data_IF_584773799790
#
_entry.id   IF_584773799790
#
_cell.length_a   1.000
_cell.length_b   1.000
_cell.length_c   1.000
_cell.angle_alpha   90.00
_cell.angle_beta   90.00
_cell.angle_gamma   90.00
#
_symmetry.space_group_name_H-M   'P 1'
#
loop_
_entity.id
_entity.type
_entity.pdbx_description
1 polymer ?
#
# COMPACT_ATOMS: atom_id res chain seq x y z
N UNK A 1 8.95 38.64 45.49
CA UNK A 1 7.40 38.60 45.39
C UNK A 1 8.13 39.58 43.75
N UNK A 2 7.99 38.23 42.99
CA UNK A 2 7.54 38.76 41.79
C UNK A 2 6.50 38.44 41.18
N UNK A 3 5.17 39.52 40.65
CA UNK A 3 4.17 39.65 40.13
C UNK A 3 4.52 38.97 38.63
N UNK A 4 3.66 37.86 38.52
CA UNK A 4 3.52 37.54 37.32
C UNK A 4 2.63 38.23 36.79
N UNK A 5 2.95 38.85 35.38
CA UNK A 5 1.34 39.45 34.79
C UNK A 5 0.25 38.38 34.39
N UNK A 6 -0.77 38.97 34.23
CA UNK A 6 -1.72 37.87 33.90
C UNK A 6 -2.15 37.98 32.45
N UNK A 7 -1.29 37.39 31.45
CA UNK A 7 -1.36 37.32 30.24
C UNK A 7 -2.64 37.01 29.44
N UNK A 8 -3.37 36.04 30.35
CA UNK A 8 -4.89 35.59 29.71
C UNK A 8 -6.08 35.79 29.26
N UNK A 9 -6.06 37.29 30.20
CA UNK A 9 -6.77 38.21 30.05
C UNK A 9 -7.12 39.14 28.58
N UNK A 10 -6.17 38.77 27.38
CA UNK A 10 -6.24 39.98 26.77
C UNK A 10 -6.06 39.07 24.93
N UNK A 11 -6.15 37.56 25.35
CA UNK A 11 -6.23 37.16 24.13
C UNK A 11 -7.81 36.85 23.44
N UNK A 12 -7.61 37.52 22.49
CA UNK A 12 -8.91 36.78 20.89
C UNK A 12 -9.53 35.68 21.34
N UNK A 13 -10.59 35.63 21.51
CA UNK A 13 -11.35 34.23 21.90
C UNK A 13 -10.86 33.25 21.17
N UNK A 14 -10.84 33.54 19.53
CA UNK A 14 -10.51 32.11 18.54
C UNK A 14 -8.71 31.69 19.13
N UNK A 15 -8.37 32.61 19.55
CA UNK A 15 -6.96 32.09 19.86
C UNK A 15 -6.68 31.37 21.32
N UNK A 16 -7.72 31.72 22.11
CA UNK A 16 -7.79 31.24 23.45
C UNK A 16 -8.60 30.00 23.43
N UNK A 17 -9.67 29.54 22.41
CA UNK A 17 -10.12 28.64 22.17
C UNK A 17 -9.18 27.44 21.59
N UNK A 18 -8.34 27.74 20.58
CA UNK A 18 -7.17 27.43 20.36
C UNK A 18 -6.10 26.99 21.12
N UNK A 19 -6.04 27.57 21.84
CA UNK A 19 -4.76 27.11 23.00
C UNK A 19 -5.70 26.19 24.51
N UNK A 20 -6.84 26.20 24.66
CA UNK A 20 -7.66 25.33 25.21
C UNK A 20 -8.05 24.06 24.23
N UNK A 21 -7.70 23.84 23.07
CA UNK A 21 -8.18 22.59 22.23
C UNK A 21 -6.87 21.80 22.10
N UNK A 22 -5.50 22.48 21.88
CA UNK A 22 -4.05 22.55 22.18
C UNK A 22 -4.00 21.71 23.68
N UNK A 23 -4.13 22.53 24.36
CA UNK A 23 -3.93 22.37 25.90
C UNK A 23 -4.28 21.05 26.84
N UNK A 24 -5.93 21.12 26.24
CA UNK A 24 -6.56 19.95 26.86
C UNK A 24 -7.25 19.27 26.08
N UNK A 25 -7.47 19.11 24.46
CA UNK A 25 -7.75 18.54 23.64
C UNK A 25 -6.74 17.12 23.73
N UNK A 26 -5.25 17.87 22.96
CA UNK A 26 -4.67 16.88 23.19
C UNK A 26 -4.12 15.82 23.76
N UNK A 27 -3.97 16.21 25.12
CA UNK A 27 -3.48 15.75 26.58
C UNK A 27 -5.11 14.41 26.68
N UNK A 28 -6.45 14.99 26.23
CA UNK A 28 -7.33 13.94 26.60
C UNK A 28 -7.02 12.76 25.58
N UNK A 29 -7.30 13.33 24.07
CA UNK A 29 -6.68 12.11 22.85
C UNK A 29 -5.97 11.27 23.54
N UNK A 30 -4.47 11.79 24.20
CA UNK A 30 -3.43 11.08 24.30
C UNK A 30 -3.58 10.12 25.72
N UNK A 31 -4.12 10.66 26.61
CA UNK A 31 -4.35 10.08 27.62
C UNK A 31 -5.62 8.64 27.69
N UNK A 32 -7.07 8.65 26.70
CA UNK A 32 -7.27 8.14 26.31
C UNK A 32 -6.60 6.90 25.25
N UNK A 33 -5.69 7.57 24.44
CA UNK A 33 -5.05 6.45 23.92
C UNK A 33 -3.97 5.22 24.70
N UNK A 34 -3.28 6.19 25.57
CA UNK A 34 -2.78 5.67 26.63
C UNK A 34 -3.54 4.53 27.55
N UNK A 35 -4.50 4.70 28.00
CA UNK A 35 -5.55 4.26 29.28
C UNK A 35 -5.63 3.01 28.44
N UNK A 36 -6.35 2.96 27.11
CA UNK A 36 -6.54 1.84 26.20
C UNK A 36 -5.30 1.18 26.32
N UNK A 37 -4.20 1.71 26.13
CA UNK A 37 -2.70 0.78 25.89
C UNK A 37 -2.56 0.14 27.55
N UNK A 38 -2.63 0.72 28.28
CA UNK A 38 -2.33 0.27 29.43
C UNK A 38 -3.01 -0.74 30.01
N UNK A 39 -4.65 -1.24 29.59
CA UNK A 39 -5.07 -2.26 30.28
C UNK A 39 -4.94 -3.56 29.68
N UNK A 40 -4.06 -3.43 28.68
CA UNK A 40 -3.57 -5.11 28.31
C UNK A 40 -4.39 -5.83 27.14
N UNK A 41 -5.54 -4.89 26.81
CA UNK A 41 -6.40 -5.95 26.27
C UNK A 41 -6.39 -5.11 24.92
N UNK A 42 -6.41 -5.85 23.83
CA UNK A 42 -6.93 -5.01 22.43
C UNK A 42 -7.64 -5.19 22.19
N UNK A 43 -8.13 -3.52 21.22
CA UNK A 43 -9.22 -3.49 21.18
C UNK A 43 -9.86 -4.41 20.14
N UNK A 44 -11.56 -4.68 20.21
CA UNK A 44 -11.99 -5.40 18.60
C UNK A 44 -11.34 -4.36 17.66
N UNK A 45 -11.37 -5.30 16.48
CA UNK A 45 -11.55 -4.60 15.35
C UNK A 45 -12.51 -3.94 14.99
N UNK A 46 -12.24 -2.60 14.14
CA UNK A 46 -13.73 -1.88 14.16
C UNK A 46 -14.18 -2.37 12.43
N UNK A 47 -15.64 -2.18 13.32
CA UNK A 47 -16.92 -2.72 12.62
C UNK A 47 -17.18 -1.37 11.91
N UNK A 48 -16.57 -1.57 10.24
CA UNK A 48 -16.76 -0.93 9.55
C UNK A 48 -18.23 -0.29 9.06
N UNK A 49 -19.50 -1.31 9.01
CA UNK A 49 -20.81 -0.99 9.31
C UNK A 49 -20.64 0.14 10.16
N UNK A 50 -20.19 0.23 11.58
CA UNK A 50 -21.09 0.42 12.52
C UNK A 50 -19.88 2.35 12.58
N UNK A 51 -18.77 2.03 11.96
CA UNK A 51 -17.50 3.38 12.02
C UNK A 51 -18.39 4.08 10.85
N UNK A 52 -19.20 3.82 10.00
CA UNK A 52 -19.81 4.65 8.75
C UNK A 52 -20.46 5.54 8.66
N UNK A 53 -21.47 5.82 10.54
CA UNK A 53 -22.21 6.50 10.72
C UNK A 53 -21.90 7.74 11.18
N UNK A 54 -22.53 9.09 10.94
CA UNK A 54 -22.42 10.30 11.92
C UNK A 54 -21.09 11.53 11.03
N UNK A 55 -21.70 12.57 11.65
CA UNK A 55 -20.84 14.04 11.07
C UNK A 55 -19.28 14.07 11.06
N UNK A 56 -18.52 13.26 11.23
CA UNK A 56 -17.41 13.10 11.75
C UNK A 56 -16.95 12.28 10.59
N UNK A 57 -17.66 10.73 10.26
CA UNK A 57 -17.47 10.56 9.01
C UNK A 57 -17.78 10.85 8.04
N UNK A 58 -18.38 12.52 7.40
CA UNK A 58 -19.15 12.72 6.72
C UNK A 58 -18.12 13.42 6.13
N UNK A 59 -17.31 14.31 7.32
CA UNK A 59 -16.12 14.67 7.38
C UNK A 59 -14.66 14.55 6.85
N UNK A 60 -14.98 13.37 7.39
CA UNK A 60 -13.40 12.80 6.89
C UNK A 60 -13.64 12.12 5.18
N UNK A 61 -14.65 11.71 5.05
CA UNK A 61 -15.27 11.28 3.31
C UNK A 61 -14.80 12.52 2.40
N UNK A 62 -15.29 13.18 2.72
CA UNK A 62 -14.62 14.31 2.05
C UNK A 62 -13.23 14.72 1.85
N UNK A 63 -12.36 14.25 2.44
CA UNK A 63 -10.99 14.30 2.47
C UNK A 63 -10.81 13.69 1.92
N UNK A 64 -11.03 11.84 1.52
CA UNK A 64 -10.76 10.85 1.11
C UNK A 64 -11.68 10.38 -0.07
N UNK A 65 -12.76 11.35 -0.55
CA UNK A 65 -13.22 11.41 -1.80
C UNK A 65 -11.78 11.09 -3.31
N UNK A 66 -12.19 9.87 -3.82
CA UNK A 66 -11.31 9.17 -4.97
C UNK A 66 -11.60 10.28 -6.21
N UNK A 67 -10.02 10.89 -6.85
CA UNK A 67 -10.28 11.60 -7.44
C UNK A 67 -10.08 11.28 -8.77
N UNK A 68 -11.09 11.08 -9.71
CA UNK A 68 -11.17 9.80 -11.51
C UNK A 68 -10.42 11.10 -12.06
N UNK A 69 -9.03 10.73 -13.02
CA UNK A 69 -8.99 11.58 -14.10
C UNK A 69 -8.66 10.34 -15.26
N UNK A 70 -8.73 10.80 -16.70
CA UNK A 70 -8.34 10.08 -17.77
C UNK A 70 -9.58 9.58 -18.15
N UNK A 71 -9.78 8.43 -18.94
CA UNK A 71 -10.80 7.96 -20.33
C UNK A 71 -11.29 6.95 -19.81
N UNK A 72 -12.00 5.95 -19.46
CA UNK A 72 -12.63 4.94 -19.10
C UNK A 72 -13.02 4.43 -19.98
N UNK A 73 -13.46 4.83 -21.60
CA UNK A 73 -13.67 4.36 -22.49
C UNK A 73 -13.09 3.54 -23.15
N UNK A 74 -11.22 3.61 -22.63
CA UNK A 74 -9.91 2.99 -23.15
C UNK A 74 -9.72 2.08 -22.59
N UNK A 75 -10.18 1.33 -21.36
CA UNK A 75 -9.61 0.77 -20.56
C UNK A 75 -10.14 -0.97 -20.80
N UNK A 76 -11.37 -1.11 -21.80
CA UNK A 76 -11.21 -2.30 -22.20
C UNK A 76 -10.97 -2.83 -23.48
N UNK A 77 -9.84 -1.74 -23.93
CA UNK A 77 -9.47 -1.94 -25.15
C UNK A 77 -7.90 -1.55 -25.17
N UNK A 78 -7.15 -0.55 -24.28
CA UNK A 78 -5.97 -0.19 -24.15
C UNK A 78 -5.14 -0.91 -23.49
N UNK A 79 -4.34 -2.28 -24.07
CA UNK A 79 -2.94 -2.35 -22.79
C UNK A 79 -2.76 -2.00 -22.25
N UNK A 80 -1.92 -0.65 -22.42
CA UNK A 80 -1.45 0.38 -21.33
C UNK A 80 -2.88 0.49 -20.11
N UNK A 81 -3.84 0.54 -20.61
CA UNK A 81 -4.90 1.13 -19.43
C UNK A 81 -4.93 -0.37 -18.69
N UNK A 82 -4.51 -1.48 -18.92
CA UNK A 82 -4.55 -2.81 -18.47
C UNK A 82 -3.33 -2.73 -17.67
N UNK A 83 -2.36 -2.52 -18.08
CA UNK A 83 -0.89 -2.76 -17.25
C UNK A 83 -0.97 -1.67 -16.13
N UNK A 84 -1.49 -0.11 -16.43
CA UNK A 84 -1.74 0.66 -15.40
C UNK A 84 -2.50 0.38 -14.02
N UNK A 85 -3.77 -0.93 -14.55
CA UNK A 85 -4.81 -1.05 -13.86
C UNK A 85 -4.31 -1.55 -11.98
N UNK A 86 -3.09 -2.08 -11.43
CA UNK A 86 -2.74 -1.97 -10.30
C UNK A 86 -2.41 -0.99 -9.85
N UNK A 87 -2.47 0.08 -10.48
CA UNK A 87 -1.75 1.22 -9.99
C UNK A 87 -2.92 2.12 -9.63
N UNK A 88 -4.26 1.32 -10.10
CA UNK A 88 -5.57 2.28 -9.67
C UNK A 88 -6.02 2.83 -8.22
N UNK A 89 -5.53 2.05 -7.46
CA UNK A 89 -6.06 2.36 -6.05
C UNK A 89 -5.04 3.55 -5.22
N UNK A 90 -4.09 3.65 -5.58
CA UNK A 90 -3.38 4.87 -5.71
C UNK A 90 -3.04 6.15 -6.76
N UNK A 91 -3.44 5.79 -7.96
CA UNK A 91 -4.07 6.61 -8.95
C UNK A 91 -5.18 7.79 -8.51
N UNK A 92 -6.03 6.99 -7.80
CA UNK A 92 -7.53 7.47 -7.07
C UNK A 92 -7.32 8.60 -6.20
N UNK A 93 -6.37 8.13 -5.08
CA UNK A 93 -5.90 8.69 -4.36
C UNK A 93 -5.49 9.80 -4.43
N UNK A 94 -4.41 9.86 -5.30
CA UNK A 94 -3.42 11.19 -6.45
C UNK A 94 -4.02 12.13 -7.12
N UNK A 95 -4.96 11.51 -7.62
CA UNK A 95 -5.83 12.17 -8.89
C UNK A 95 -4.89 11.73 -10.17
N UNK A 96 -4.07 10.75 -10.46
CA UNK A 96 -3.63 10.59 -11.14
C UNK A 96 -4.43 10.16 -12.63
N UNK A 97 -3.72 10.22 -13.97
CA UNK A 97 -4.93 9.43 -14.79
C UNK A 97 -4.70 8.40 -15.11
N UNK A 98 -6.02 7.53 -15.21
CA UNK A 98 -6.13 6.34 -15.26
C UNK A 98 -5.37 5.38 -16.81
N UNK A 99 -5.10 6.68 -17.49
CA UNK A 99 -4.80 5.92 -18.91
C UNK A 99 -3.62 6.54 -19.60
N UNK A 100 -2.84 6.92 -18.25
CA UNK A 100 -1.49 7.38 -18.74
C UNK A 100 -0.04 7.16 -17.50
N UNK A 101 0.82 6.75 -17.92
CA UNK A 101 2.18 6.82 -16.96
C UNK A 101 2.29 7.87 -16.30
N UNK A 102 1.47 9.45 -16.43
CA UNK A 102 1.76 10.87 -16.19
C UNK A 102 1.20 10.40 -14.45
N UNK A 103 1.87 12.08 -13.85
CA UNK A 103 1.24 12.06 -12.34
C UNK A 103 0.53 13.56 -12.44
N UNK A 104 -0.22 13.69 -11.64
CA UNK A 104 -0.88 14.97 -11.92
C UNK A 104 -0.21 16.04 -11.14
N UNK A 105 0.55 15.49 -10.15
CA UNK A 105 1.39 16.74 -8.95
C UNK A 105 2.83 16.19 -8.81
N UNK A 106 3.88 16.14 -10.08
CA UNK A 106 4.94 15.69 -10.38
C UNK A 106 5.81 15.85 -8.50
N UNK A 107 5.73 17.37 -8.54
CA UNK A 107 6.43 17.62 -7.15
C UNK A 107 6.15 16.89 -5.92
N UNK A 108 4.95 16.85 -5.83
CA UNK A 108 4.09 16.28 -4.84
C UNK A 108 4.36 14.92 -4.22
N UNK A 109 4.36 14.47 -5.76
CA UNK A 109 5.19 12.67 -6.02
C UNK A 109 6.72 12.83 -5.72
N UNK A 110 6.97 13.51 -5.96
CA UNK A 110 8.89 13.93 -5.37
C UNK A 110 8.94 13.73 -4.17
N UNK A 111 8.15 14.62 -3.47
CA UNK A 111 8.17 15.07 -2.17
C UNK A 111 7.70 13.14 -1.43
N UNK A 112 6.91 12.73 -1.64
CA UNK A 112 6.47 11.70 -1.24
C UNK A 112 7.32 10.30 -1.10
N UNK A 113 7.75 10.64 -2.30
CA UNK A 113 8.89 9.43 -2.52
C UNK A 113 10.04 9.26 -1.62
N UNK A 114 10.55 10.96 -1.63
CA UNK A 114 11.81 10.98 -0.69
C UNK A 114 11.20 10.46 0.98
N UNK A 115 10.07 11.34 0.90
CA UNK A 115 9.35 11.04 2.70
C UNK A 115 9.08 9.62 2.82
N UNK A 116 8.50 9.32 2.35
CA UNK A 116 7.48 7.74 2.85
C UNK A 116 8.23 6.78 2.43
N UNK A 117 9.20 6.82 1.32
CA UNK A 117 9.79 5.63 0.24
C UNK A 117 11.40 5.91 0.31
N UNK A 118 11.88 6.75 1.20
CA UNK A 118 13.32 7.03 0.81
C UNK A 118 13.88 7.15 -0.91
N UNK A 119 13.26 7.65 -1.79
CA UNK A 119 13.50 7.20 -2.64
C UNK A 119 13.71 8.75 -3.76
N UNK A 120 14.86 9.41 -3.91
CA UNK A 120 15.22 10.22 -4.79
C UNK A 120 16.15 10.32 -6.41
N UNK A 121 16.17 9.24 -6.42
CA UNK A 121 17.39 8.90 -7.82
C UNK A 121 16.58 7.26 -7.64
N UNK A 122 17.00 7.10 -9.51
CA UNK A 122 16.95 5.94 -9.83
C UNK A 122 17.31 4.38 -8.98
N UNK A 123 18.16 4.56 -8.48
CA UNK A 123 19.37 3.45 -7.42
C UNK A 123 18.24 3.01 -6.93
N UNK A 124 18.07 4.02 -5.68
CA UNK A 124 16.67 4.12 -4.70
C UNK A 124 15.57 3.92 -4.96
N UNK A 125 15.27 4.17 -6.15
CA UNK A 125 13.42 3.55 -6.72
C UNK A 125 14.04 1.64 -6.92
N UNK A 126 15.05 1.39 -7.74
CA UNK A 126 15.15 0.27 -8.32
C UNK A 126 15.68 -0.88 -6.66
N UNK A 127 16.36 -0.74 -5.88
CA UNK A 127 16.35 -0.69 -4.75
C UNK A 127 14.62 -1.30 -3.98
N UNK A 128 13.59 -0.32 -4.10
CA UNK A 128 12.65 -0.51 -3.44
C UNK A 128 11.69 -1.35 -4.33
N UNK A 129 11.95 -1.66 -5.79
CA UNK A 129 10.77 -2.71 -6.64
C UNK A 129 11.53 -3.53 -6.17
N UNK A 130 12.56 -3.55 -6.27
CA UNK A 130 13.21 -5.31 -5.79
C UNK A 130 12.43 -5.96 -5.20
N UNK A 131 12.88 -5.18 -3.16
CA UNK A 131 12.37 -5.45 -2.68
C UNK A 131 11.09 -5.84 -2.31
N UNK A 132 9.93 -4.77 -2.98
CA UNK A 132 8.68 -5.30 -3.28
C UNK A 132 8.07 -6.36 -3.80
N UNK A 133 8.93 -7.10 -5.10
CA UNK A 133 8.89 -8.00 -5.75
C UNK A 133 9.10 -9.03 -5.01
N UNK A 134 10.08 -8.81 -4.45
CA UNK A 134 11.07 -10.51 -3.95
C UNK A 134 10.48 -10.72 -2.72
N UNK A 135 10.44 -9.71 -1.76
CA UNK A 135 9.95 -10.07 -0.13
C UNK A 135 8.78 -9.08 -0.01
N UNK A 136 8.94 -7.97 -0.16
CA UNK A 136 7.41 -6.93 0.45
C UNK A 136 7.06 -7.21 2.20
N UNK A 137 6.28 -6.59 2.19
CA UNK A 137 5.73 -6.79 3.46
C UNK A 137 5.08 -8.43 3.57
N UNK A 138 4.48 -8.90 2.85
CA UNK A 138 4.23 -10.33 2.63
C UNK A 138 5.23 -10.88 3.18
N UNK A 139 6.41 -11.29 3.04
CA UNK A 139 7.56 -12.06 3.63
C UNK A 139 7.48 -12.05 5.09
N UNK A 140 7.30 -10.88 5.70
CA UNK A 140 7.51 -10.65 7.28
C UNK A 140 6.40 -11.01 8.11
N UNK A 141 5.12 -10.19 7.02
CA UNK A 141 3.49 -10.58 7.66
C UNK A 141 3.29 -12.40 7.63
N UNK A 142 3.81 -13.27 6.34
CA UNK A 142 3.93 -14.05 6.23
C UNK A 142 4.83 -15.27 7.23
N UNK A 143 5.78 -14.83 7.81
CA UNK A 143 6.55 -15.45 8.91
C UNK A 143 5.92 -14.84 10.27
N UNK A 144 5.38 -14.41 10.27
CA UNK A 144 4.99 -13.52 11.35
C UNK A 144 4.06 -15.12 11.74
N UNK A 145 2.72 -14.81 11.24
CA UNK A 145 1.85 -15.55 10.82
C UNK A 145 1.92 -16.57 11.02
N UNK A 146 2.91 -17.35 10.63
CA UNK A 146 3.66 -18.93 10.86
C UNK A 146 3.77 -18.58 12.59
N UNK A 147 4.91 -18.28 12.85
CA UNK A 147 5.32 -17.72 13.68
C UNK A 147 4.07 -17.97 15.16
N UNK A 148 2.86 -17.54 15.34
CA UNK A 148 1.91 -17.34 15.58
C UNK A 148 1.27 -18.65 16.21
N UNK A 149 1.32 -19.63 15.17
CA UNK A 149 1.38 -21.31 15.44
C UNK A 149 1.61 -21.73 16.42
N UNK A 150 2.98 -21.29 16.92
CA UNK A 150 3.96 -21.51 17.65
C UNK A 150 3.74 -21.24 19.03
N UNK A 151 2.83 -22.06 19.91
CA UNK A 151 2.35 -21.07 21.41
C UNK A 151 3.82 -20.35 22.10
N UNK A 152 5.08 -21.41 22.00
CA UNK A 152 5.94 -20.99 22.96
C UNK A 152 6.11 -19.56 22.70
N UNK A 153 6.60 -19.53 21.16
CA UNK A 153 6.89 -18.54 20.03
C UNK A 153 6.06 -17.07 20.79
N UNK A 154 4.65 -17.25 20.47
CA UNK A 154 3.84 -15.86 20.98
C UNK A 154 3.89 -15.86 22.72
N UNK A 155 3.95 -16.79 23.37
CA UNK A 155 4.39 -16.63 24.92
C UNK A 155 5.41 -16.08 25.02
N UNK A 156 6.69 -16.18 24.69
CA UNK A 156 7.92 -15.57 24.51
C UNK A 156 7.98 -13.94 24.06
N UNK A 157 7.32 -14.31 22.70
CA UNK A 157 7.63 -12.58 21.62
C UNK A 157 6.43 -11.92 22.49
N UNK A 158 5.44 -12.27 22.93
CA UNK A 158 4.17 -11.13 23.82
C UNK A 158 4.48 -10.73 24.89
N UNK A 159 6.06 -11.21 25.84
CA UNK A 159 6.25 -11.33 27.17
C UNK A 159 7.17 -10.05 26.97
N UNK A 160 8.16 -9.72 25.90
CA UNK A 160 8.81 -9.18 25.22
C UNK A 160 8.83 -7.74 24.46
N UNK A 161 7.69 -7.81 23.73
CA UNK A 161 7.02 -6.91 23.23
C UNK A 161 6.37 -5.85 24.12
N UNK A 162 5.09 -6.80 25.63
CA UNK A 162 4.92 -6.11 26.36
C UNK A 162 5.17 -5.09 27.08
N UNK A 163 7.01 -5.60 27.58
CA UNK A 163 8.01 -5.04 28.34
C UNK A 163 8.13 -3.52 27.97
N UNK A 164 7.90 -2.95 26.03
CA UNK A 164 8.44 -1.71 25.88
C UNK A 164 6.75 -0.86 24.87
N UNK A 165 6.23 -2.22 24.78
CA UNK A 165 4.97 -1.86 23.70
C UNK A 165 4.13 0.01 23.80
N UNK A 166 4.17 0.41 25.13
CA UNK A 166 3.76 1.83 25.70
C UNK A 166 4.58 2.54 25.22
N UNK A 167 6.23 2.56 24.91
CA UNK A 167 6.69 3.28 25.37
C UNK A 167 7.20 3.43 23.27
N UNK A 168 7.34 2.38 22.91
CA UNK A 168 7.61 2.37 21.57
C UNK A 168 6.77 1.69 20.65
N UNK A 169 6.18 2.71 19.38
CA UNK A 169 5.22 2.42 18.63
C UNK A 169 5.56 1.09 17.61
N UNK A 170 6.74 0.86 17.24
CA UNK A 170 6.75 -0.82 16.85
C UNK A 170 6.37 -1.64 17.67
N UNK A 171 6.67 -2.09 18.36
CA UNK A 171 6.37 -2.80 19.61
C UNK A 171 5.03 -3.02 19.88
N UNK A 172 4.04 -1.37 19.58
CA UNK A 172 2.98 -1.70 20.29
C UNK A 172 2.23 -2.33 18.86
N UNK A 173 2.97 -2.06 17.84
CA UNK A 173 2.45 -2.63 16.38
C UNK A 173 2.35 -4.13 15.87
N UNK A 174 3.31 -4.58 16.48
CA UNK A 174 4.03 -5.75 16.37
C UNK A 174 3.13 -6.96 16.96
N UNK A 175 2.92 -6.23 18.77
CA UNK A 175 1.96 -6.80 19.37
C UNK A 175 0.10 -6.78 18.73
N UNK A 176 0.20 -5.51 18.14
CA UNK A 176 -1.17 -5.56 17.68
C UNK A 176 -1.35 -7.01 16.24
N UNK A 177 -0.76 -6.55 15.45
CA UNK A 177 -0.44 -7.97 14.77
C UNK A 177 -0.39 -9.31 15.41
N UNK A 178 0.26 -9.85 16.20
CA UNK A 178 0.22 -10.93 16.64
C UNK A 178 -1.13 -11.25 17.01
N UNK A 179 -1.96 -10.27 17.88
CA UNK A 179 -3.08 -10.26 18.20
C UNK A 179 -4.49 -10.51 16.97
N UNK A 180 -3.78 -10.02 16.00
CA UNK A 180 -5.22 -9.98 14.84
C UNK A 180 -4.78 -11.04 14.28
N UNK A 181 -3.69 -12.16 14.17
CA UNK A 181 -3.03 -13.33 13.53
C UNK A 181 -3.83 -14.37 14.68
N UNK A 182 -3.82 -14.32 15.80
CA UNK A 182 -4.26 -15.45 16.72
C UNK A 182 -5.75 -15.56 16.90
N UNK A 183 -6.10 -14.16 16.86
CA UNK A 183 -8.06 -14.18 16.82
C UNK A 183 -8.54 -14.54 15.28
N UNK A 184 -7.69 -14.53 14.04
CA UNK A 184 -7.93 -14.85 12.90
C UNK A 184 -9.16 -13.55 12.56
N UNK A 185 -8.74 -12.28 12.93
CA UNK A 185 -9.25 -11.22 12.64
C UNK A 185 -9.73 -10.88 11.05
N UNK A 186 -11.24 -10.52 10.89
CA UNK A 186 -11.31 -10.21 9.40
C UNK A 186 -10.59 -11.22 8.29
N UNK A 187 -10.25 -12.55 9.18
CA UNK A 187 -10.01 -14.15 8.58
C UNK A 187 -8.98 -13.36 7.68
N UNK A 188 -7.77 -12.64 8.09
CA UNK A 188 -6.15 -12.88 7.68
C UNK A 188 -5.53 -13.68 7.43
N UNK A 189 -5.59 -14.61 8.73
CA UNK A 189 -5.00 -15.84 8.08
C UNK A 189 -5.25 -16.76 6.71
N UNK A 190 -6.26 -16.26 6.28
CA UNK A 190 -6.58 -17.13 4.87
C UNK A 190 -5.95 -16.04 3.68
N UNK A 191 -5.33 -14.82 4.20
CA UNK A 191 -5.39 -13.49 2.94
C UNK A 191 -3.69 -14.02 2.71
N UNK A 192 -3.43 -14.14 1.09
CA UNK A 192 -2.35 -13.41 0.74
C UNK A 192 -2.04 -12.20 0.13
N UNK A 193 -0.73 -11.94 1.27
CA UNK A 193 -0.24 -10.43 1.41
C UNK A 193 -0.03 -10.15 0.21
N UNK A 194 0.56 -10.17 -1.25
CA UNK A 194 1.31 -9.97 -2.16
C UNK A 194 0.59 -8.93 -2.85
N UNK A 195 -0.76 -8.66 -2.84
CA UNK A 195 -1.50 -7.72 -3.52
C UNK A 195 -0.68 -6.35 -2.81
N UNK A 196 -0.58 -6.07 -1.58
CA UNK A 196 -0.16 -5.08 -1.22
C UNK A 196 1.27 -4.27 -1.21
N UNK A 197 2.16 -5.19 -2.02
CA UNK A 197 3.16 -4.92 -2.27
C UNK A 197 3.19 -4.44 -4.21
N UNK A 198 2.50 -5.69 -4.56
CA UNK A 198 2.34 -5.57 -6.30
C UNK A 198 1.50 -4.08 -6.30
N UNK A 199 0.59 -3.64 -6.00
CA UNK A 199 -0.62 -2.42 -6.25
C UNK A 199 0.92 -1.57 -5.76
N UNK A 200 1.87 -1.32 -4.73
CA UNK A 200 2.40 -0.24 -4.07
C UNK A 200 3.67 -0.18 -5.46
N UNK A 201 4.21 -1.29 -5.69
CA UNK A 201 5.16 -1.55 -6.54
C UNK A 201 4.32 -0.74 -7.86
N UNK A 202 3.34 -0.85 -8.41
CA UNK A 202 2.99 -0.32 -9.32
C UNK A 202 2.47 1.36 -9.48
N UNK A 203 2.22 1.49 -7.90
CA UNK A 203 2.49 3.10 -8.01
C UNK A 203 3.97 3.86 -7.49
N UNK A 204 4.82 2.75 -7.58
CA UNK A 204 6.31 3.33 -7.82
C UNK A 204 6.83 3.58 -9.49
N UNK A 205 6.74 2.46 -9.59
CA UNK A 205 7.01 2.34 -10.92
C UNK A 205 6.51 3.70 -12.12
N UNK A 206 5.17 3.98 -11.31
CA UNK A 206 4.50 5.06 -12.00
C UNK A 206 5.11 6.28 -11.82
N UNK A 207 5.26 6.48 -10.76
CA UNK A 207 5.94 7.80 -9.74
C UNK A 207 7.46 7.71 -10.66
N UNK A 208 7.88 6.63 -10.71
CA UNK A 208 9.49 6.76 -11.37
C UNK A 208 9.54 7.33 -12.66
N UNK A 209 8.77 6.63 -13.71
CA UNK A 209 8.76 7.18 -14.80
C UNK A 209 8.39 8.83 -15.01
N UNK A 210 7.27 9.08 -14.26
CA UNK A 210 6.51 10.52 -14.19
C UNK A 210 7.81 11.39 -13.71
N UNK A 211 8.75 10.99 -12.92
CA UNK A 211 10.19 12.01 -12.80
C UNK A 211 11.37 11.44 -13.21
N UNK A 212 11.35 10.75 -14.61
CA UNK A 212 12.45 10.27 -14.74
C UNK A 212 13.04 9.32 -14.55
N UNK A 213 13.53 8.95 -13.58
CA UNK A 213 14.14 8.18 -12.50
C UNK A 213 14.20 6.32 -13.77
N UNK A 214 13.27 6.37 -14.34
CA UNK A 214 13.11 5.03 -15.35
C UNK A 214 12.71 5.87 -16.98
N UNK A 215 12.20 4.83 -17.74
CA UNK A 215 12.35 4.84 -18.62
C UNK A 215 10.72 4.63 -18.86
N UNK A 216 10.14 5.10 -19.67
CA UNK A 216 8.58 4.25 -20.10
C UNK A 216 8.64 2.87 -20.47
N UNK A 217 9.37 2.75 -21.21
CA UNK A 217 9.82 1.22 -22.08
C UNK A 217 9.80 0.20 -20.59
N UNK A 218 10.93 0.40 -19.44
CA UNK A 218 11.69 -0.11 -18.24
C UNK A 218 10.19 -0.07 -17.78
N UNK A 219 9.26 1.17 -17.17
CA UNK A 219 7.99 1.17 -16.59
C UNK A 219 7.04 0.42 -16.77
N UNK A 220 6.78 0.35 -18.71
CA UNK A 220 5.58 -0.85 -18.91
C UNK A 220 5.82 -1.90 -19.04
N UNK A 221 7.10 -2.56 -18.70
CA UNK A 221 8.16 -3.92 -18.84
C UNK A 221 7.38 -4.32 -17.64
N UNK A 222 7.71 -3.56 -16.24
CA UNK A 222 7.96 -3.88 -14.63
C UNK A 222 6.37 -4.04 -14.81
N UNK A 223 5.34 -3.47 -15.41
CA UNK A 223 3.94 -3.44 -14.47
C UNK A 223 3.23 -4.57 -15.47
N UNK A 224 4.39 -4.84 -16.87
CA UNK A 224 3.62 -6.45 -17.40
C UNK A 224 3.95 -7.68 -16.36
N UNK A 225 4.80 -7.71 -15.34
CA UNK A 225 5.54 -8.49 -14.32
C UNK A 225 4.44 -8.01 -13.60
N UNK A 226 4.05 -6.79 -12.75
CA UNK A 226 3.07 -6.88 -11.90
C UNK A 226 1.65 -7.50 -11.65
N UNK A 227 1.68 -6.85 -13.18
CA UNK A 227 0.41 -7.76 -13.70
C UNK A 227 0.01 -9.42 -13.47
N UNK A 228 1.28 -9.83 -14.39
CA UNK A 228 1.19 -11.42 -13.96
C UNK A 228 1.30 -12.08 -12.40
N UNK A 229 2.21 -11.18 -11.85
CA UNK A 229 2.34 -11.48 -10.32
C UNK A 229 1.22 -11.36 -9.86
N UNK A 230 0.16 -10.44 -10.00
CA UNK A 230 -1.18 -10.46 -9.44
C UNK A 230 -1.92 -11.57 -9.72
N UNK A 231 -2.26 -12.33 -11.30
CA UNK A 231 -2.80 -13.17 -11.72
C UNK A 231 -2.06 -14.90 -11.37
N UNK A 232 -0.88 -14.50 -10.87
CA UNK A 232 -0.42 -15.83 -10.47
C UNK A 232 -1.12 -15.85 -8.52
N UNK A 233 -1.13 -14.97 -8.25
CA UNK A 233 -1.85 -15.34 -6.86
C UNK A 233 -3.42 -14.97 -6.61
N UNK A 234 -4.26 -14.54 -7.34
CA UNK A 234 -5.54 -14.10 -7.31
C UNK A 234 -6.04 -14.56 -8.71
N UNK A 235 -7.90 -15.00 -8.82
CA UNK A 235 -8.38 -14.99 -9.65
C UNK A 235 -9.01 -14.28 -10.19
N UNK A 236 -9.23 -12.48 -9.54
CA UNK A 236 -10.07 -11.25 -9.58
C UNK A 236 -9.53 -10.41 -9.10
N UNK A 237 -10.00 -9.23 -9.63
CA UNK A 237 -9.86 -7.76 -9.46
C UNK A 237 -10.38 -7.83 -7.79
N UNK A 238 -11.51 -8.23 -7.96
CA UNK A 238 -12.01 -8.17 -6.05
C UNK A 238 -11.46 -8.79 -5.17
N UNK A 239 -10.78 -10.03 -5.87
CA UNK A 239 -9.96 -11.11 -4.15
C UNK A 239 -8.67 -10.41 -4.37
N UNK A 240 -8.33 -9.48 -5.70
CA UNK A 240 -6.78 -9.28 -5.19
C UNK A 240 -7.24 -7.44 -4.47
N UNK A 241 -8.50 -6.75 -4.69
CA UNK A 241 -8.50 -5.76 -3.53
C UNK A 241 -8.67 -5.95 -2.16
N UNK A 242 -9.42 -6.83 -1.82
CA UNK A 242 -9.86 -7.79 -0.76
C UNK A 242 -8.38 -8.13 0.03
N UNK A 243 -7.54 -8.51 -0.58
CA UNK A 243 -6.35 -8.63 -0.34
C UNK A 243 -5.76 -7.09 0.13
N UNK A 244 -5.39 -6.66 -0.98
CA UNK A 244 -5.03 -5.76 -0.51
C UNK A 244 -5.51 -4.89 0.32
N UNK A 245 -7.08 -4.45 0.85
CA UNK A 245 -7.77 -3.98 1.83
C UNK A 245 -7.21 -4.12 3.41
N UNK A 246 -7.18 -5.95 3.13
CA UNK A 246 -6.87 -6.73 4.15
C UNK A 246 -5.42 -6.35 4.87
N UNK A 247 -4.88 -6.39 3.76
CA UNK A 247 -3.22 -6.18 4.17
C UNK A 247 -2.75 -5.24 4.68
N UNK A 248 -3.32 -3.83 4.28
CA UNK A 248 -2.80 -2.37 4.40
C UNK A 248 -3.93 -2.44 6.18
N UNK A 249 -5.21 -2.82 6.14
CA UNK A 249 -5.48 -3.01 7.37
C UNK A 249 -4.37 -4.03 8.93
N UNK A 250 -3.87 -4.48 8.23
CA UNK A 250 -3.01 -5.12 9.18
C UNK A 250 -1.77 -4.19 9.46
N UNK A 251 -1.27 -3.78 8.54
CA UNK A 251 -0.08 -2.94 8.09
C UNK A 251 -0.76 -1.51 9.12
N UNK A 252 -1.58 -0.50 8.88
CA UNK A 252 -1.77 0.08 9.51
C UNK A 252 -2.18 0.41 11.04
N UNK A 253 -1.72 -0.87 11.89
CA UNK A 253 -1.96 -1.43 12.92
C UNK A 253 -1.70 -0.38 14.23
N UNK A 254 -2.39 1.23 13.85
CA UNK A 254 -2.34 2.01 15.09
C UNK A 254 -2.99 2.10 16.16
N UNK A 255 -4.45 2.24 15.82
CA UNK A 255 -5.21 2.24 16.58
C UNK A 255 -6.21 2.45 15.89
N UNK A 256 -7.68 1.95 16.85
CA UNK A 256 -9.32 2.18 15.98
C UNK A 256 -9.30 3.58 15.34
N UNK A 257 -9.45 4.56 15.58
CA UNK A 257 -9.58 5.60 14.70
C UNK A 257 -9.28 5.65 13.23
N UNK A 258 -7.86 5.16 13.08
CA UNK A 258 -7.08 4.72 11.95
C UNK A 258 -7.69 3.77 11.30
N UNK A 259 -7.98 2.63 12.20
CA UNK A 259 -8.48 1.50 11.12
C UNK A 259 -10.08 1.89 10.79
N UNK A 260 -10.68 2.53 11.31
CA UNK A 260 -11.69 3.22 10.74
C UNK A 260 -11.47 4.18 9.54
N UNK A 261 -10.42 5.13 9.90
CA UNK A 261 -10.63 5.97 8.59
C UNK A 261 -9.73 5.11 7.37
N UNK A 262 -8.95 3.92 7.20
CA UNK A 262 -8.30 3.67 6.53
C UNK A 262 -9.15 2.43 6.06
N UNK A 263 -10.51 2.11 6.77
CA UNK A 263 -11.64 1.24 6.35
C UNK A 263 -12.71 1.77 5.32
N UNK A 264 -12.73 3.66 5.67
CA UNK A 264 -14.02 4.50 5.08
C UNK A 264 -12.88 5.13 3.92
N UNK A 265 -11.76 4.89 4.12
CA UNK A 265 -10.87 5.36 2.53
C UNK A 265 -10.65 4.58 1.84
N UNK A 266 -10.85 2.89 1.88
CA UNK A 266 -10.83 1.82 1.24
C UNK A 266 -12.16 1.76 0.47
N UNK A 267 -13.28 1.75 1.59
CA UNK A 267 -14.36 1.48 0.95
C UNK A 267 -14.94 2.32 -0.40
N UNK A 268 -14.43 3.45 -0.02
CA UNK A 268 -14.78 5.13 -0.89
C UNK A 268 -14.16 4.56 -2.53
N UNK A 269 -12.28 3.91 -2.32
CA UNK A 269 -11.74 3.48 -3.51
C UNK A 269 -12.54 2.58 -3.95
N UNK A 270 -13.01 1.30 -3.46
CA UNK A 270 -13.51 0.04 -3.35
C UNK A 270 -14.53 0.48 -4.50
N UNK A 271 -15.65 0.91 -4.22
CA UNK A 271 -17.06 1.07 -4.95
C UNK A 271 -16.44 2.13 -6.68
N UNK A 272 -15.19 2.60 -6.49
CA UNK A 272 -14.37 3.70 -7.79
C UNK A 272 -13.78 1.95 -8.87
N UNK A 273 -13.08 1.14 -7.93
CA UNK A 273 -12.46 0.24 -8.35
C UNK A 273 -13.27 -1.16 -9.06
N UNK A 274 -14.13 -1.59 -8.01
CA UNK A 274 -15.08 -3.02 -8.05
C UNK A 274 -16.48 -2.90 -7.86
N UNK A 275 -16.74 -1.44 -8.00
CA UNK A 275 -18.06 -1.10 -7.81
C UNK A 275 -18.97 -1.48 -9.43
N UNK A 276 -20.31 -1.35 -9.18
CA UNK A 276 -21.20 -1.60 -10.64
C UNK A 276 -20.31 -1.19 -11.71
N UNK A 277 -20.11 0.07 -11.53
CA UNK A 277 -19.04 0.55 -12.96
C UNK A 277 -17.79 1.51 -12.62
N UNK A 278 -17.16 0.41 -11.88
CA UNK A 278 -15.49 0.11 -11.38
C UNK A 278 -14.53 0.41 -12.65
N UNK A 279 -13.63 0.90 -12.35
CA UNK A 279 -12.58 0.70 -12.98
C UNK A 279 -11.91 -0.70 -13.71
N UNK A 280 -12.04 -1.59 -12.89
CA UNK A 280 -11.47 -2.52 -12.79
C UNK A 280 -12.67 -3.87 -13.41
N UNK A 281 -13.59 -3.61 -13.20
CA UNK A 281 -15.07 -4.33 -13.33
C UNK A 281 -15.16 -4.01 -15.16
N UNK A 282 -14.16 -2.76 -15.70
CA UNK A 282 -13.89 -2.31 -17.22
C UNK A 282 -12.86 -3.14 -17.60
N UNK A 283 -12.10 -4.09 -16.94
CA UNK A 283 -10.97 -4.41 -17.36
C UNK A 283 -11.34 -6.54 -17.04
N UNK A 284 -11.34 -7.06 -18.22
CA UNK A 284 -11.75 -8.35 -17.73
C UNK A 284 -10.00 -8.84 -17.02
N UNK A 285 -10.93 -9.69 -16.38
CA UNK A 285 -9.42 -10.42 -15.51
C UNK A 285 -8.09 -10.95 -16.21
N UNK A 286 -8.74 -11.58 -17.37
CA UNK A 286 -8.38 -13.15 -18.32
C UNK A 286 -7.67 -12.22 -19.19
N UNK A 287 -7.62 -11.13 -19.30
CA UNK A 287 -6.96 -10.12 -20.59
C UNK A 287 -5.65 -10.55 -20.55
N UNK A 288 -5.20 -10.86 -21.61
CA UNK A 288 -3.47 -11.37 -21.88
C UNK A 288 -2.94 -10.19 -21.71
N UNK A 289 -1.37 -10.07 -20.79
CA UNK A 289 -0.69 -9.00 -20.50
C UNK A 289 -0.01 -9.39 -21.27
N UNK A 290 1.33 -8.47 -21.86
CA UNK A 290 1.90 -8.22 -22.64
C UNK A 290 3.13 -8.78 -21.92
N UNK A 291 4.49 -9.95 -22.86
CA UNK A 291 5.67 -10.63 -22.24
C UNK A 291 6.54 -9.28 -21.41
N UNK A 292 7.05 -9.42 -20.60
CA UNK A 292 7.70 -8.71 -19.87
C UNK A 292 9.77 -8.95 -20.70
N UNK A 293 10.50 -8.31 -20.71
CA UNK A 293 11.53 -8.60 -21.00
C UNK A 293 12.68 -7.94 -20.23
N UNK A 294 12.01 -8.23 -18.52
CA UNK A 294 12.98 -8.30 -17.53
C UNK A 294 13.86 -6.91 -17.25
N UNK A 295 13.43 -6.09 -18.06
CA UNK A 295 14.98 -4.79 -18.43
C UNK A 295 15.65 -4.22 -16.44
N UNK A 296 14.09 -3.64 -16.00
CA UNK A 296 14.64 -3.40 -14.61
C UNK A 296 15.47 -4.59 -13.58
N UNK A 297 15.16 -5.58 -13.87
CA UNK A 297 15.89 -6.78 -13.11
C UNK A 297 16.80 -6.89 -13.49
N UNK A 298 17.61 -7.15 -14.85
CA UNK A 298 19.02 -7.57 -15.11
C UNK A 298 19.75 -5.84 -14.97
N UNK A 299 19.57 -5.11 -15.03
CA UNK A 299 19.74 -4.00 -14.52
C UNK A 299 20.14 -3.88 -13.32
N UNK A 300 19.00 -4.71 -12.18
CA UNK A 300 19.64 -4.31 -11.11
C UNK A 300 20.55 -5.70 -10.53
N UNK A 301 20.65 -6.51 -11.73
CA UNK A 301 21.74 -7.48 -11.38
C UNK A 301 23.37 -6.92 -11.88
N UNK A 302 23.09 -5.60 -13.28
CA UNK A 302 24.45 -5.22 -13.67
C UNK A 302 24.87 -3.87 -13.10
N UNK A 303 24.21 -3.08 -12.45
CA UNK A 303 24.36 -1.84 -12.14
C UNK A 303 25.25 -1.96 -10.22
N UNK A 304 26.23 -2.01 -10.55
CA UNK A 304 27.41 -1.51 -9.69
C UNK A 304 27.30 -2.34 -8.47
N UNK A 305 27.69 -3.57 -8.34
CA UNK A 305 28.23 -4.34 -6.83
C UNK A 305 27.32 -4.05 -6.20
N UNK A 306 26.11 -3.89 -6.37
CA UNK A 306 24.77 -3.87 -5.07
C UNK A 306 24.31 -5.33 -5.22
N UNK A 307 24.89 -6.04 -4.58
CA UNK A 307 24.19 -7.47 -4.43
C UNK A 307 22.90 -7.78 -3.47
N UNK A 308 21.85 -6.83 -4.49
CA UNK A 308 20.65 -6.49 -3.79
C UNK A 308 19.98 -7.83 -4.28
N UNK A 309 20.64 -8.83 -4.90
CA UNK A 309 19.77 -9.97 -4.96
C UNK A 309 21.42 -11.43 -4.20
N UNK A 310 20.55 -11.42 -2.27
CA UNK A 310 20.95 -13.01 -2.26
C UNK A 310 21.48 -13.71 -3.69
N UNK A 311 21.94 -14.83 -3.52
CA UNK A 311 21.73 -16.10 -4.53
C UNK A 311 20.27 -16.31 -4.57
N UNK A 312 20.06 -16.35 -3.35
CA UNK A 312 18.51 -17.25 -3.76
C UNK A 312 17.36 -16.11 -4.09
N UNK A 313 17.55 -14.64 -3.95
CA UNK A 313 16.60 -13.97 -4.48
C UNK A 313 17.18 -13.94 -6.27
N UNK A 314 18.06 -14.36 -6.61
CA UNK A 314 18.07 -14.93 -8.28
C UNK A 314 17.90 -15.77 -8.72
N UNK A 315 18.21 -16.77 -7.86
CA UNK A 315 17.18 -17.83 -8.31
C UNK A 315 15.88 -17.83 -7.85
N UNK A 316 15.29 -16.93 -7.31
CA UNK A 316 13.94 -17.02 -7.10
C UNK A 316 13.39 -15.83 -8.27
N UNK A 317 14.47 -14.85 -9.34
CA UNK A 317 13.92 -14.14 -10.17
C UNK A 317 13.81 -14.91 -11.47
N UNK A 318 15.01 -15.99 -11.54
CA UNK A 318 15.33 -16.84 -12.70
C UNK A 318 14.28 -18.24 -12.75
N UNK A 319 13.31 -18.19 -11.58
CA UNK A 319 12.35 -19.28 -11.49
C UNK A 319 11.46 -18.18 -11.92
N UNK A 320 11.14 -17.11 -11.88
CA UNK A 320 9.75 -16.23 -12.32
C UNK A 320 10.13 -16.00 -13.87
N UNK A 321 11.56 -15.86 -14.03
CA UNK A 321 11.85 -15.27 -15.59
C UNK A 321 11.48 -16.83 -16.53
N UNK A 322 11.61 -17.78 -15.85
CA UNK A 322 11.09 -19.38 -16.41
C UNK A 322 9.61 -19.29 -16.59
N UNK A 323 9.21 -19.10 -15.37
CA UNK A 323 7.39 -19.42 -15.40
C UNK A 323 7.25 -18.61 -16.61
N UNK A 324 7.08 -17.53 -16.51
CA UNK A 324 6.95 -16.11 -17.24
C UNK A 324 6.94 -16.90 -18.96
N UNK A 325 8.44 -17.39 -18.91
CA UNK A 325 8.83 -18.15 -20.21
C UNK A 325 8.05 -18.94 -20.66
N UNK A 326 7.57 -19.96 -19.71
CA UNK A 326 6.72 -21.07 -19.66
C UNK A 326 5.49 -20.81 -20.50
N UNK A 327 4.91 -19.75 -19.59
CA UNK A 327 3.67 -19.37 -19.59
C UNK A 327 3.27 -18.15 -21.59
N UNK A 328 4.30 -17.74 -21.47
CA UNK A 328 4.38 -16.63 -22.78
C UNK A 328 4.67 -17.23 -23.59
N UNK A 329 5.41 -18.57 -24.06
CA UNK A 329 5.30 -18.87 -25.57
C UNK A 329 4.11 -19.87 -26.47
N UNK A 330 3.47 -19.77 -25.52
CA UNK A 330 1.90 -20.05 -25.77
C UNK A 330 0.72 -18.81 -26.39
N UNK A 331 1.21 -17.93 -26.29
CA UNK A 331 1.16 -16.19 -26.88
C UNK A 331 1.08 -15.90 -27.51
N UNK A 332 0.60 -15.14 -28.40
CA UNK A 332 1.19 -14.06 -29.76
C UNK A 332 1.53 -12.81 -29.15
N UNK A 333 2.53 -12.40 -29.71
CA UNK A 333 3.05 -11.22 -29.42
C UNK A 333 2.13 -9.95 -29.36
N UNK A 334 1.71 -8.81 -28.11
CA UNK A 334 1.17 -8.27 -28.17
C UNK A 334 2.14 -6.57 -28.68
N UNK A 335 1.45 -5.91 -29.42
CA UNK A 335 1.92 -4.72 -29.61
C UNK A 335 1.47 -3.37 -28.68
N UNK A 336 2.37 -2.89 -28.20
CA UNK A 336 2.31 -1.44 -27.64
C UNK A 336 2.38 -0.16 -28.44
N UNK A 337 1.26 0.52 -28.33
CA UNK A 337 1.58 1.70 -28.91
C UNK A 337 1.56 1.36 -30.43
N UNK A 338 1.07 0.14 -31.28
CA UNK A 338 1.38 -0.10 -32.90
C UNK A 338 2.49 -1.23 -33.50
N UNK A 339 3.40 -0.65 -32.62
CA UNK A 339 4.81 -1.45 -32.91
C UNK A 339 5.35 -2.43 -31.92
N UNK A 340 5.52 -3.72 -33.21
CA UNK A 340 5.98 -5.20 -32.07
C UNK A 340 6.86 -4.85 -31.35
N UNK A 341 6.52 -5.86 -30.45
CA UNK A 341 7.63 -5.62 -28.97
C UNK A 341 8.59 -7.11 -30.19
N UNK A 342 9.81 -6.39 -30.32
CA UNK A 342 11.13 -7.36 -30.68
C UNK A 342 11.53 -7.99 -29.69
N UNK A 343 11.46 -9.37 -29.31
CA UNK A 343 12.40 -10.08 -28.24
C UNK A 343 14.13 -10.05 -28.71
#
# INVERSE_FOLDING_TARGET
MTVIPNVVSEMPIPVMLAVIVVLVGLPIIFIKDALTRSKGAMPAPTDVRKAGKGNEWDKLNKHHTPKLRGSRKALATDVHARLLAPSFPYALCHGNPVDALAVSEPSSTKEMLSRDWEVTNRLELLRQLYWLLQEGHRKDFGHTREQCGNPSWVKNRLARVNEVADEQTDAWEERWRIHRFLNNDRGINDVDFGAWDFIRAAMLIRAGAALGFITDEEAWDTLAIINHALHMSYSSWDEAWDAFRLTRWLWAAKGQAQEAENDLHDRNRGEFLIGKNGLWTAIPWDLPSPTSRFLLLDVLATEGGLHLLSPSGWEDASAWEREFDTQTRTRAPMSIGGKPIVH
#
